data_IF_018631476465
#
_entry.id   IF_018631476465
#
_cell.length_a   1.000
_cell.length_b   1.000
_cell.length_c   1.000
_cell.angle_alpha   90.00
_cell.angle_beta   90.00
_cell.angle_gamma   90.00
#
_symmetry.space_group_name_H-M   'P 1'
#
loop_
_entity.id
_entity.type
_entity.pdbx_description
1 polymer ?
#
# COMPACT_ATOMS: atom_id res chain seq x y z
N UNK A 1 -4.82 -11.05 20.21
CA UNK A 1 -3.68 -9.87 19.75
C UNK A 1 -3.45 -10.54 17.96
N UNK A 2 -3.50 -10.21 17.12
CA UNK A 2 -2.60 -10.50 15.58
C UNK A 2 -1.46 -10.84 15.91
N UNK A 3 -0.77 -12.16 15.58
CA UNK A 3 0.52 -11.70 15.88
C UNK A 3 1.07 -11.55 14.41
N UNK A 4 2.67 -10.09 14.75
CA UNK A 4 3.28 -9.32 13.72
C UNK A 4 3.96 -10.33 12.73
N UNK A 5 3.60 -9.96 11.60
CA UNK A 5 4.65 -10.69 10.82
C UNK A 5 5.80 -10.22 10.92
N UNK A 6 6.83 -11.44 10.65
CA UNK A 6 8.14 -11.25 10.89
C UNK A 6 8.82 -11.78 9.78
N UNK A 7 10.13 -11.80 9.26
CA UNK A 7 10.63 -13.34 8.21
C UNK A 7 10.50 -14.41 9.28
N UNK A 8 10.70 -14.60 10.77
CA UNK A 8 10.06 -15.60 11.23
C UNK A 8 9.09 -16.61 11.37
N UNK A 9 8.42 -15.67 12.09
CA UNK A 9 7.03 -16.01 11.81
C UNK A 9 6.77 -16.20 10.51
N UNK A 10 6.51 -15.56 9.43
CA UNK A 10 6.23 -15.81 8.13
C UNK A 10 7.00 -16.69 7.43
N UNK A 11 8.79 -17.30 8.13
CA UNK A 11 8.70 -19.16 8.02
C UNK A 11 8.22 -19.95 8.34
N UNK A 12 7.61 -20.10 9.58
CA UNK A 12 7.06 -20.49 10.20
C UNK A 12 5.73 -21.07 9.50
N UNK A 13 4.83 -19.90 9.54
CA UNK A 13 3.67 -19.84 8.71
C UNK A 13 3.71 -20.72 7.17
N UNK A 14 4.87 -20.49 6.26
CA UNK A 14 5.34 -20.77 5.13
C UNK A 14 5.45 -23.05 5.29
N UNK A 15 6.56 -22.98 6.19
CA UNK A 15 6.37 -24.82 7.15
C UNK A 15 5.00 -25.01 7.62
N UNK A 16 3.91 -24.06 8.12
CA UNK A 16 2.55 -24.74 8.41
C UNK A 16 1.85 -24.97 7.53
N UNK A 17 2.05 -24.65 6.35
CA UNK A 17 1.22 -24.51 5.17
C UNK A 17 1.93 -25.60 4.28
N UNK A 18 3.28 -26.36 4.17
CA UNK A 18 3.49 -27.10 3.61
C UNK A 18 3.33 -28.63 4.04
N UNK A 19 3.31 -28.45 5.38
CA UNK A 19 2.81 -29.89 6.28
C UNK A 19 1.30 -30.11 5.34
N UNK A 20 0.54 -29.34 5.04
CA UNK A 20 -1.14 -28.97 5.09
C UNK A 20 -1.01 -29.07 3.69
N UNK A 21 -0.64 -28.73 2.71
CA UNK A 21 -0.78 -28.91 1.10
C UNK A 21 0.32 -29.31 0.94
N UNK A 22 0.01 -30.33 -0.44
CA UNK A 22 1.79 -30.97 -1.04
C UNK A 22 1.75 -29.61 -2.20
N UNK A 23 1.33 -28.98 -2.72
CA UNK A 23 1.58 -27.92 -3.77
C UNK A 23 2.05 -27.06 -2.95
N UNK A 24 1.67 -26.21 -1.83
CA UNK A 24 2.28 -25.41 -0.85
C UNK A 24 4.01 -26.37 -0.57
N UNK A 25 3.95 -27.33 -0.34
CA UNK A 25 4.76 -28.23 0.12
C UNK A 25 5.85 -28.08 -0.71
N UNK A 26 5.59 -28.42 -2.60
CA UNK A 26 6.50 -28.15 -3.30
C UNK A 26 7.02 -26.67 -4.14
N UNK A 27 5.99 -25.85 -3.66
CA UNK A 27 6.43 -24.39 -3.73
C UNK A 27 7.27 -24.69 -2.66
N UNK A 28 7.52 -24.41 -1.50
CA UNK A 28 8.34 -24.58 -0.34
C UNK A 28 10.02 -25.00 -0.60
N UNK A 29 9.76 -25.79 -1.04
CA UNK A 29 10.90 -26.95 -0.90
C UNK A 29 11.43 -26.20 -2.26
N UNK A 30 11.16 -25.85 -3.58
CA UNK A 30 12.05 -25.12 -4.90
C UNK A 30 12.04 -23.58 -4.46
N UNK A 31 11.54 -22.77 -3.54
CA UNK A 31 11.68 -21.69 -3.70
C UNK A 31 12.08 -20.62 -2.13
N UNK A 32 11.63 -21.62 -1.05
CA UNK A 32 11.63 -21.27 0.26
C UNK A 32 10.71 -20.15 0.61
N UNK A 33 10.64 -19.49 2.05
CA UNK A 33 10.01 -18.32 2.05
C UNK A 33 10.48 -17.00 1.50
N UNK A 34 8.75 -16.69 0.92
CA UNK A 34 9.35 -15.25 0.43
C UNK A 34 9.84 -14.07 0.92
N UNK A 35 10.44 -13.46 0.74
CA UNK A 35 10.86 -12.14 1.39
C UNK A 35 9.64 -10.94 2.23
N UNK A 36 10.06 -10.70 3.41
CA UNK A 36 9.00 -9.96 3.70
C UNK A 36 8.91 -8.59 3.08
N UNK A 37 7.97 -8.46 2.80
CA UNK A 37 7.32 -7.15 1.90
C UNK A 37 6.70 -5.57 2.54
N UNK A 38 7.50 -5.74 3.66
CA UNK A 38 6.86 -4.47 4.27
C UNK A 38 6.95 -3.09 4.14
N UNK A 39 5.94 -2.66 3.95
CA UNK A 39 6.10 -0.92 4.01
C UNK A 39 5.55 0.00 4.86
N UNK A 40 5.81 1.15 5.64
CA UNK A 40 4.99 1.81 6.64
C UNK A 40 3.47 2.05 6.53
N UNK A 41 2.61 1.70 7.15
CA UNK A 41 1.12 2.03 7.29
C UNK A 41 1.21 3.12 6.73
N UNK A 42 -0.37 3.40 6.68
CA UNK A 42 -0.86 5.39 6.25
C UNK A 42 -0.83 5.75 4.81
N UNK A 43 -1.07 6.85 4.72
CA UNK A 43 -1.54 7.75 3.58
C UNK A 43 -0.46 7.35 2.23
N UNK A 44 0.40 8.11 2.87
CA UNK A 44 1.64 7.70 1.38
C UNK A 44 1.97 6.33 0.87
N UNK A 45 1.79 4.84 1.84
CA UNK A 45 1.54 3.62 1.00
C UNK A 45 0.25 3.53 0.46
N UNK A 46 -0.45 3.97 0.95
CA UNK A 46 -1.63 3.59 0.01
C UNK A 46 -2.07 4.40 -1.23
N UNK A 47 -1.51 5.83 -1.34
CA UNK A 47 -1.02 6.32 -2.40
C UNK A 47 -0.09 5.74 -3.30
N UNK A 48 1.12 5.23 -2.49
CA UNK A 48 1.74 4.34 -3.40
C UNK A 48 1.22 3.25 -4.26
N UNK A 49 -0.10 2.70 -3.59
CA UNK A 49 -0.70 1.74 -4.10
C UNK A 49 -1.57 1.99 -4.97
N UNK A 50 -2.08 3.37 -5.24
CA UNK A 50 -2.90 3.95 -6.15
C UNK A 50 -2.37 3.69 -7.34
N UNK A 51 -0.93 4.80 -7.08
CA UNK A 51 0.05 4.88 -8.66
C UNK A 51 0.62 3.31 -8.87
N UNK A 52 -0.17 2.07 -8.28
CA UNK A 52 1.04 1.06 -8.51
C UNK A 52 -0.05 0.55 -9.72
N UNK A 53 -1.30 0.86 -9.78
CA UNK A 53 -2.50 0.18 -10.28
C UNK A 53 -1.83 0.79 -12.10
N UNK A 54 -1.77 -0.73 -12.74
CA UNK A 54 -1.94 -0.71 -14.07
C UNK A 54 -0.48 -0.62 -14.72
N UNK A 55 0.37 -0.47 -13.96
CA UNK A 55 1.88 -0.23 -14.40
C UNK A 55 2.91 -0.77 -13.89
N UNK A 56 4.40 -0.53 -14.43
CA UNK A 56 5.50 -1.15 -13.56
C UNK A 56 5.78 -0.25 -12.60
N UNK A 57 6.42 -1.06 -11.10
CA UNK A 57 6.80 -0.80 -10.15
C UNK A 57 7.76 0.59 -10.36
N UNK A 58 8.41 0.44 -11.29
CA UNK A 58 9.51 1.66 -11.82
C UNK A 58 8.76 2.62 -12.05
N UNK A 59 7.77 3.05 -13.06
CA UNK A 59 6.81 4.12 -13.65
C UNK A 59 6.06 4.69 -12.01
N UNK A 60 5.72 3.48 -11.32
CA UNK A 60 4.75 4.18 -10.11
C UNK A 60 5.76 4.68 -9.61
N UNK A 61 6.89 4.13 -8.88
CA UNK A 61 7.65 5.43 -7.90
C UNK A 61 8.27 6.19 -8.50
N UNK A 62 8.50 6.74 -10.21
CA UNK A 62 9.15 7.79 -10.36
C UNK A 62 7.87 8.49 -10.70
N UNK A 63 6.61 8.57 -10.62
CA UNK A 63 5.32 9.46 -10.33
C UNK A 63 5.19 9.63 -8.66
N UNK A 64 5.83 8.78 -7.96
CA UNK A 64 5.74 8.77 -6.25
C UNK A 64 6.67 9.39 -5.85
N UNK A 65 7.76 9.88 -6.66
CA UNK A 65 9.61 10.56 -6.69
C UNK A 65 8.99 12.06 -6.28
N UNK A 66 8.74 12.26 -7.78
CA UNK A 66 8.25 13.34 -8.49
C UNK A 66 7.25 14.26 -7.44
N UNK A 67 6.62 13.33 -7.24
CA UNK A 67 5.25 14.12 -6.33
C UNK A 67 5.84 14.33 -5.23
N UNK A 68 6.53 13.33 -4.42
CA UNK A 68 7.68 13.91 -2.69
C UNK A 68 8.40 15.48 -3.50
N UNK A 69 8.99 15.06 -4.35
CA UNK A 69 9.91 16.15 -4.75
C UNK A 69 9.16 17.62 -5.17
N UNK A 70 7.52 17.92 -4.96
CA UNK A 70 6.94 18.84 -5.32
C UNK A 70 6.17 18.75 -3.90
N UNK A 71 5.88 18.63 -3.02
CA UNK A 71 5.51 18.62 -1.60
C UNK A 71 6.12 18.22 -0.53
N UNK A 72 7.40 17.56 -0.66
CA UNK A 72 7.99 16.80 0.21
C UNK A 72 7.69 15.82 0.98
N UNK A 73 7.23 15.73 2.42
CA UNK A 73 6.18 14.83 3.15
C UNK A 73 5.37 14.93 2.61
N UNK A 74 4.87 13.32 2.09
CA UNK A 74 3.49 13.21 1.48
C UNK A 74 1.93 13.24 2.17
N UNK A 75 1.25 13.96 2.00
CA UNK A 75 -0.40 14.10 3.28
C UNK A 75 -1.31 14.64 2.55
N UNK A 76 -2.13 14.37 3.10
CA UNK A 76 -3.27 14.60 2.31
C UNK A 76 -3.97 16.17 1.98
N UNK A 77 -3.64 16.81 3.07
CA UNK A 77 -3.61 18.58 2.77
C UNK A 77 -2.93 19.06 1.34
N UNK A 78 -1.65 18.08 1.48
CA UNK A 78 -0.71 18.66 0.09
C UNK A 78 -1.17 18.41 -0.85
N UNK A 79 -1.78 16.95 -0.97
CA UNK A 79 -2.13 16.26 -2.19
C UNK A 79 -3.18 17.20 -3.46
N UNK A 80 -4.09 17.93 -1.86
CA UNK A 80 -5.34 18.26 -2.23
C UNK A 80 -4.88 19.51 -2.78
N UNK A 81 -4.11 20.76 -2.43
CA UNK A 81 -3.06 21.58 -2.48
C UNK A 81 -3.18 21.64 -4.55
N UNK A 82 -2.18 20.56 -4.74
CA UNK A 82 -2.11 20.66 -5.92
C UNK A 82 -3.10 20.82 -7.01
N UNK A 83 -3.14 21.23 -8.44
CA UNK A 83 -4.42 21.96 -9.33
C UNK A 83 -3.93 20.16 -10.24
N UNK A 84 -5.24 20.08 -10.62
CA UNK A 84 -4.85 19.03 -12.14
C UNK A 84 -4.08 18.82 -13.03
N UNK A 85 -3.71 19.99 -13.64
CA UNK A 85 -2.15 20.21 -14.49
C UNK A 85 -1.33 19.94 -13.54
N UNK A 86 -0.79 20.21 -12.46
CA UNK A 86 0.13 19.74 -11.56
C UNK A 86 0.78 18.45 -11.77
N UNK A 87 -0.57 17.58 -10.74
CA UNK A 87 -0.99 16.01 -11.18
C UNK A 87 -0.88 15.64 -12.37
N UNK A 88 -0.91 15.91 -13.52
CA UNK A 88 -0.80 15.54 -14.35
C UNK A 88 0.60 15.67 -15.00
N UNK A 89 1.14 16.78 -14.67
CA UNK A 89 2.44 17.15 -14.68
C UNK A 89 3.52 15.91 -13.82
N UNK A 90 3.40 15.83 -12.43
CA UNK A 90 3.78 14.63 -11.74
C UNK A 90 3.60 13.56 -12.59
N UNK A 91 2.71 12.89 -13.49
CA UNK A 91 2.58 11.80 -14.06
C UNK A 91 1.11 11.20 -13.45
N UNK A 92 0.25 11.73 -13.03
CA UNK A 92 -1.02 11.19 -12.35
C UNK A 92 -1.47 11.12 -13.84
N UNK A 93 -2.73 10.01 -13.86
CA UNK A 93 -3.46 9.39 -14.76
C UNK A 93 -4.58 10.45 -13.96
N UNK A 94 -5.75 10.68 -14.97
CA UNK A 94 -6.83 11.50 -14.59
C UNK A 94 -7.31 10.75 -13.45
N UNK A 95 -7.49 9.26 -13.56
CA UNK A 95 -8.42 8.12 -13.12
C UNK A 95 -7.78 8.42 -11.14
N UNK A 96 -6.40 8.52 -11.37
CA UNK A 96 -5.34 8.13 -10.39
C UNK A 96 -5.76 9.44 -9.32
N UNK A 97 -5.71 10.55 -9.97
CA UNK A 97 -6.15 11.85 -9.67
C UNK A 97 -6.73 11.74 -8.69
N UNK A 98 -8.11 11.23 -9.11
CA UNK A 98 -9.78 11.11 -8.95
C UNK A 98 -9.16 10.20 -7.58
N UNK A 99 -8.96 9.10 -8.00
CA UNK A 99 -8.59 8.20 -6.18
C UNK A 99 -7.63 8.86 -5.65
N UNK A 100 -6.82 9.55 -6.02
CA UNK A 100 -6.02 10.02 -4.59
C UNK A 100 -6.48 11.28 -3.84
N UNK A 101 -7.46 12.17 -4.26
CA UNK A 101 -8.31 13.30 -3.88
C UNK A 101 -9.25 12.43 -3.12
N UNK A 102 -10.29 11.41 -3.53
CA UNK A 102 -11.05 10.89 -2.80
C UNK A 102 -10.37 10.41 -1.05
N UNK A 103 -8.94 9.63 -1.89
CA UNK A 103 -8.61 8.83 -0.42
C UNK A 103 -8.11 10.00 1.05
N UNK A 104 -7.69 11.21 -0.38
CA UNK A 104 -7.09 12.74 0.74
C UNK A 104 -8.63 12.85 1.65
N UNK A 105 -9.64 13.31 0.94
CA UNK A 105 -10.55 13.66 1.33
C UNK A 105 -11.31 12.92 2.61
N UNK A 106 -11.45 11.57 2.22
CA UNK A 106 -12.02 10.55 3.24
C UNK A 106 -10.96 10.66 5.01
N UNK A 107 -9.36 11.01 4.85
CA UNK A 107 -8.79 10.75 5.83
C UNK A 107 -8.84 12.01 6.31
N UNK A 108 -8.97 13.19 5.65
CA UNK A 108 -9.24 14.68 6.31
C UNK A 108 -10.74 14.66 6.98
N UNK A 109 -11.90 14.22 6.82
CA UNK A 109 -13.08 14.43 6.82
C UNK A 109 -13.58 12.96 7.85
N UNK A 110 -12.43 12.37 8.25
CA UNK A 110 -12.47 11.08 9.37
C UNK A 110 -13.26 9.77 9.37
N UNK A 111 -13.80 10.00 7.61
CA UNK A 111 -14.18 8.83 7.25
C UNK A 111 -13.60 7.61 7.22
N UNK A 112 -12.37 7.94 7.01
CA UNK A 112 -11.42 6.62 7.11
C UNK A 112 -10.30 6.82 8.30
N UNK A 113 -10.10 6.14 9.42
CA UNK A 113 -9.01 7.05 10.53
C UNK A 113 -8.19 5.67 9.95
N UNK A 114 -6.75 5.69 9.54
CA UNK A 114 -6.07 5.31 8.90
C UNK A 114 -4.91 4.22 10.37
N UNK A 115 -4.96 5.00 11.41
CA UNK A 115 -4.10 4.71 12.40
C UNK A 115 -5.57 3.44 13.27
N UNK A 116 -6.67 4.33 13.56
CA UNK A 116 -7.29 2.76 14.34
C UNK A 116 -7.83 1.60 12.94
N UNK A 117 -7.67 1.30 11.80
CA UNK A 117 -7.51 0.37 11.22
C UNK A 117 -6.92 -0.81 12.07
N UNK A 118 -5.90 -0.75 12.40
CA UNK A 118 -4.84 -1.97 12.83
C UNK A 118 -5.63 -2.53 14.19
N UNK A 119 -6.25 -1.98 14.66
CA UNK A 119 -7.50 -2.72 15.60
C UNK A 119 -8.55 -3.33 15.15
N UNK A 120 -9.17 -3.04 13.79
CA UNK A 120 -10.20 -3.73 13.65
C UNK A 120 -10.15 -5.12 12.80
N UNK A 121 -11.14 -5.86 13.21
CA UNK A 121 -11.69 -7.10 12.18
C UNK A 121 -11.31 -6.77 10.90
N UNK A 122 -10.67 -7.52 9.81
CA UNK A 122 -10.84 -7.90 8.30
C UNK A 122 -12.12 -7.12 7.82
N UNK A 123 -13.27 -7.41 8.35
CA UNK A 123 -14.33 -7.74 7.61
C UNK A 123 -14.82 -5.85 7.50
N UNK A 124 -14.40 -5.04 8.96
CA UNK A 124 -14.61 -3.58 9.22
C UNK A 124 -13.53 -3.17 8.59
N UNK A 125 -12.31 -3.61 8.00
CA UNK A 125 -11.16 -2.41 7.54
C UNK A 125 -12.24 -2.69 5.87
N UNK A 126 -12.48 -3.82 5.43
CA UNK A 126 -13.29 -3.69 3.47
C UNK A 126 -14.15 -2.73 3.53
N UNK A 127 -15.10 -2.73 5.04
CA UNK A 127 -16.48 -1.67 4.56
C UNK A 127 -16.61 -0.18 5.19
#
# INVERSE_FOLDING_TARGET
MIQSLTLGTLRAACIKLADKDSHMAAVFEKYGAPPLWERPHGFATLLQIILEQQVSLASAKACFDKLQDAVGKVTPEKLLRLTDAELKTIGFSRQKASYARNLSAAVLEKRIDLNGLAALPDMDVKT
#
